data_IF_353200961251
#
_entry.id   IF_353200961251
#
_cell.length_a   1.000
_cell.length_b   1.000
_cell.length_c   1.000
_cell.angle_alpha   90.00
_cell.angle_beta   90.00
_cell.angle_gamma   90.00
#
_symmetry.space_group_name_H-M   'P 1'
#
loop_
_entity.id
_entity.type
_entity.pdbx_description
1 polymer ?
#
# COMPACT_ATOMS: atom_id res chain seq x y z
N UNK A 1 4.27 -4.32 -0.08
CA UNK A 1 3.42 -4.62 0.55
C UNK A 1 2.41 -3.48 -0.07
N UNK A 2 2.36 -2.77 -0.85
CA UNK A 2 1.36 -1.91 -1.61
C UNK A 2 1.24 -2.47 -2.92
N UNK A 3 1.82 -3.59 -3.48
CA UNK A 3 1.77 -4.35 -4.85
C UNK A 3 0.82 -5.62 -3.87
N UNK A 4 -0.05 -5.32 -2.93
CA UNK A 4 -0.95 -6.55 -2.93
C UNK A 4 -1.92 -5.58 -3.26
N UNK A 5 -2.34 -4.85 -3.24
CA UNK A 5 -3.66 -3.77 -3.67
C UNK A 5 -3.83 -4.42 -5.37
N UNK A 6 -2.87 -5.29 -5.87
CA UNK A 6 -2.92 -5.42 -7.41
C UNK A 6 -3.88 -6.84 -7.17
N UNK A 7 -3.86 -7.61 -5.76
CA UNK A 7 -4.03 -8.77 -6.04
C UNK A 7 -5.52 -8.89 -6.50
N UNK A 8 -7.05 -8.16 -6.29
CA UNK A 8 -7.84 -8.22 -7.51
C UNK A 8 -7.97 -8.09 -9.07
N UNK A 9 -6.71 -7.68 -9.37
CA UNK A 9 -6.89 -7.11 -10.63
C UNK A 9 -5.71 -8.63 -11.04
N UNK A 10 -4.96 -9.30 -10.41
CA UNK A 10 -3.78 -10.26 -10.93
C UNK A 10 -4.99 -11.47 -11.58
N UNK A 11 -4.30 -12.10 -12.84
CA UNK A 11 -4.50 -13.04 -13.52
C UNK A 11 -4.17 -14.57 -12.44
N UNK A 12 -5.28 -15.44 -12.20
CA UNK A 12 -4.66 -16.70 -12.00
C UNK A 12 -3.62 -16.93 -11.92
N UNK A 13 -2.59 -16.80 -12.74
CA UNK A 13 -1.13 -16.91 -12.62
C UNK A 13 -0.61 -16.51 -11.67
N UNK A 14 -1.20 -15.44 -10.92
CA UNK A 14 -0.01 -14.54 -9.70
C UNK A 14 1.44 -13.34 -9.91
N UNK A 15 0.87 -13.60 -11.59
CA UNK A 15 2.88 -12.06 -11.97
C UNK A 15 1.89 -10.83 -11.78
N UNK A 16 2.25 -10.03 -11.41
CA UNK A 16 2.39 -8.42 -11.67
C UNK A 16 2.76 -8.41 -13.48
N UNK A 17 1.40 -7.71 -13.66
CA UNK A 17 1.03 -6.97 -15.38
C UNK A 17 2.07 -5.78 -15.54
N UNK A 18 2.67 -5.44 -16.59
CA UNK A 18 3.28 -3.66 -16.36
C UNK A 18 2.33 -2.52 -15.79
N UNK A 19 0.84 -3.13 -16.03
CA UNK A 19 -0.73 -1.99 -15.62
C UNK A 19 -0.39 -2.05 -14.11
N UNK A 20 -0.24 -3.30 -13.93
CA UNK A 20 -0.18 -3.35 -11.99
C UNK A 20 1.33 -2.91 -11.40
N UNK A 21 2.50 -3.00 -11.95
CA UNK A 21 3.48 -2.23 -11.48
C UNK A 21 3.29 -1.01 -11.89
N UNK A 22 2.75 -0.45 -12.81
CA UNK A 22 2.40 1.10 -13.00
C UNK A 22 1.57 2.11 -11.77
N UNK A 23 0.46 1.09 -11.71
CA UNK A 23 0.03 1.09 -10.46
C UNK A 23 0.57 1.30 -9.23
N UNK A 24 1.23 0.28 -8.88
CA UNK A 24 2.47 0.36 -7.39
C UNK A 24 2.82 1.19 -7.41
N UNK A 25 3.53 1.63 -8.71
CA UNK A 25 4.48 2.92 -8.72
C UNK A 25 3.97 4.32 -8.62
N UNK A 26 2.76 4.87 -9.23
CA UNK A 26 2.16 5.92 -8.81
C UNK A 26 1.76 6.08 -7.37
N UNK A 27 0.96 4.85 -6.94
CA UNK A 27 1.03 5.47 -5.31
C UNK A 27 1.93 4.90 -4.65
N UNK A 28 2.81 4.57 -4.94
CA UNK A 28 4.29 5.14 -4.26
C UNK A 28 4.43 6.27 -4.40
N UNK A 29 4.46 7.07 -5.31
CA UNK A 29 5.46 8.25 -5.64
C UNK A 29 3.73 8.89 -4.75
N UNK A 30 2.96 8.78 -5.44
CA UNK A 30 1.87 9.98 -4.71
C UNK A 30 1.82 10.30 -2.90
N UNK A 31 2.23 9.21 -2.60
CA UNK A 31 2.37 8.81 -0.72
C UNK A 31 4.14 9.05 0.01
N UNK A 32 4.82 9.25 -0.99
CA UNK A 32 6.21 9.71 -1.17
C UNK A 32 6.63 8.45 -0.32
N UNK A 33 7.02 7.22 -1.44
CA UNK A 33 7.43 6.03 -0.15
C UNK A 33 8.02 5.35 -1.63
N UNK A 34 8.56 6.52 -2.56
CA UNK A 34 9.34 5.58 -3.95
C UNK A 34 10.91 5.22 -3.60
N UNK A 35 11.89 5.98 -2.45
CA UNK A 35 12.70 5.78 -1.91
C UNK A 35 12.85 4.87 -0.73
N UNK A 36 11.49 4.30 -0.37
CA UNK A 36 11.09 3.40 0.39
C UNK A 36 10.81 1.88 0.15
N UNK A 37 10.22 1.71 -1.05
CA UNK A 37 9.87 0.45 -1.35
C UNK A 37 10.10 -0.45 -1.31
N UNK A 38 11.45 -0.80 -0.97
CA UNK A 38 12.57 -2.14 -1.03
C UNK A 38 12.82 -2.35 0.47
N UNK A 39 12.39 -1.30 1.78
CA UNK A 39 12.95 -1.21 2.75
C UNK A 39 11.52 -2.23 2.94
N UNK A 40 12.08 -3.48 4.37
CA UNK A 40 11.05 -3.83 5.26
C UNK A 40 10.10 -3.25 6.23
N UNK A 41 8.95 -3.56 6.01
CA UNK A 41 8.21 -2.82 7.01
C UNK A 41 7.92 -2.42 8.19
N UNK A 42 8.96 -3.21 9.04
CA UNK A 42 9.53 -3.25 10.35
C UNK A 42 10.48 -2.22 10.49
N UNK A 43 11.25 -1.47 9.53
CA UNK A 43 11.79 -0.51 9.66
C UNK A 43 11.51 1.18 9.32
N UNK A 44 9.93 0.78 8.71
CA UNK A 44 9.47 2.30 8.65
C UNK A 44 8.67 2.69 10.06
N UNK A 45 8.67 4.12 9.87
CA UNK A 45 7.90 4.84 11.17
C UNK A 45 6.51 4.12 11.20
N UNK A 46 5.57 4.43 12.23
CA UNK A 46 4.37 4.46 12.68
C UNK A 46 3.92 5.40 11.18
N UNK A 47 4.04 6.49 10.88
CA UNK A 47 3.49 7.66 9.90
C UNK A 47 3.78 6.89 8.41
N UNK A 48 5.00 6.13 8.03
CA UNK A 48 5.25 5.80 7.13
C UNK A 48 4.38 4.39 6.61
N UNK A 49 4.21 3.66 7.48
CA UNK A 49 3.37 2.32 8.16
C UNK A 49 1.90 3.00 7.09
N UNK A 50 1.34 3.77 7.74
CA UNK A 50 0.32 4.54 7.46
C UNK A 50 0.32 5.00 5.94
N UNK A 51 1.13 5.96 5.61
CA UNK A 51 1.20 5.85 4.32
C UNK A 51 1.47 4.71 2.94
N UNK A 52 2.06 3.61 3.80
CA UNK A 52 2.36 2.68 2.98
C UNK A 52 0.75 1.73 2.59
N UNK A 53 -0.10 1.91 4.02
CA UNK A 53 -1.35 1.30 3.63
C UNK A 53 -2.22 2.27 2.52
N UNK A 54 -2.08 3.95 3.15
CA UNK A 54 -3.24 4.05 2.15
C UNK A 54 -2.64 4.27 0.51
N UNK A 55 -0.85 4.07 0.42
CA UNK A 55 -0.59 3.53 -1.01
C UNK A 55 -1.36 2.21 -1.46
N UNK A 56 -1.05 1.06 -0.88
CA UNK A 56 -1.73 -0.19 -0.83
C UNK A 56 -3.45 -0.31 -1.48
N UNK A 57 -4.03 1.13 -0.61
CA UNK A 57 -5.68 1.42 -1.39
C UNK A 57 -5.69 1.94 -2.69
N UNK A 58 -4.58 2.95 -2.98
CA UNK A 58 -4.82 3.50 -4.12
C UNK A 58 -4.46 2.72 -5.03
N UNK A 59 -3.12 1.63 -5.13
CA UNK A 59 -2.78 0.84 -5.74
C UNK A 59 -4.03 -0.09 -6.65
N UNK A 60 -4.93 -0.30 -5.52
CA UNK A 60 -6.02 -1.26 -6.06
C UNK A 60 -7.06 -0.34 -7.44
N UNK A 61 -6.99 0.72 -7.78
CA UNK A 61 -7.59 1.41 -8.46
C UNK A 61 -8.70 1.47 -9.01
N UNK A 62 -9.91 1.23 -7.29
CA UNK A 62 -10.54 0.82 -7.30
C UNK A 62 -11.53 2.17 -7.34
N UNK A 63 -13.05 2.38 -8.00
CA UNK A 63 -13.59 3.57 -8.02
C UNK A 63 -14.49 3.63 -6.68
N UNK A 64 -14.29 2.72 -5.64
CA UNK A 64 -14.87 3.01 -4.78
C UNK A 64 -14.02 2.40 -3.52
N UNK A 65 -13.77 2.82 -2.29
CA UNK A 65 -13.21 2.27 -1.33
C UNK A 65 -14.05 2.12 0.02
N UNK A 66 -14.30 0.90 0.39
CA UNK A 66 -15.00 1.34 1.82
C UNK A 66 -14.15 0.90 2.82
N UNK A 67 -13.96 1.82 3.99
CA UNK A 67 -12.85 1.79 5.10
C UNK A 67 -13.70 1.54 6.38
N UNK A 68 -13.96 0.08 6.92
CA UNK A 68 -14.58 -0.42 8.08
C UNK A 68 -13.62 0.24 9.46
N UNK A 69 -13.94 1.89 10.12
CA UNK A 69 -13.15 1.69 11.72
C UNK A 69 -11.50 2.44 10.10
N UNK A 70 -11.42 3.18 9.55
CA UNK A 70 -9.90 3.68 9.17
C UNK A 70 -8.84 3.88 10.11
N UNK A 71 -9.21 4.14 10.85
CA UNK A 71 -8.75 4.89 12.37
C UNK A 71 -7.24 3.38 12.81
N UNK A 72 -8.15 2.02 12.84
CA UNK A 72 -7.67 0.64 13.60
C UNK A 72 -6.44 1.15 12.71
N UNK A 73 -6.19 0.93 11.51
CA UNK A 73 -5.12 0.98 11.22
C UNK A 73 -3.59 2.06 10.84
N UNK A 74 -4.37 3.18 11.22
CA UNK A 74 -3.47 4.52 11.96
C UNK A 74 -2.74 4.19 13.06
N UNK A 75 -3.51 3.83 14.41
CA UNK A 75 -3.07 3.51 15.56
C UNK A 75 -1.91 2.29 15.54
N UNK A 76 -1.94 1.50 14.43
CA UNK A 76 -0.23 0.98 14.37
C UNK A 76 0.92 1.49 14.78
N UNK A 77 0.88 3.14 14.77
CA UNK A 77 1.59 3.92 15.38
C UNK A 77 1.94 4.41 17.39
N UNK A 78 1.02 2.97 17.53
CA UNK A 78 0.88 3.29 19.29
C UNK A 78 1.06 2.18 19.50
N UNK A 79 1.84 0.94 18.93
CA UNK A 79 2.73 0.02 19.38
C UNK A 79 4.45 0.32 19.58
N UNK A 80 4.25 1.11 20.31
CA UNK A 80 6.27 0.96 21.11
C UNK A 80 5.18 0.69 22.30
N UNK A 81 5.76 -0.63 22.80
CA UNK A 81 6.13 -1.22 23.66
C UNK A 81 6.70 -2.53 23.23
#
# INVERSE_FOLDING_TARGET
MVAYGRSPHNSLWGRLSGADQHSVDQALQRMELDTLAERPLADLSGGQRQRAWLAMILAQDADIVLLDEPTTYLDISHQVE
#
